data_IF_015079078948
#
_entry.id   IF_015079078948
#
_cell.length_a   1.000
_cell.length_b   1.000
_cell.length_c   1.000
_cell.angle_alpha   90.00
_cell.angle_beta   90.00
_cell.angle_gamma   90.00
#
_symmetry.space_group_name_H-M   'P 1'
#
loop_
_entity.id
_entity.type
_entity.pdbx_description
1 polymer ?
#
# COMPACT_ATOMS: atom_id res chain seq x y z
N UNK A 1 2.25 7.18 17.70
CA UNK A 1 0.99 6.73 16.57
C UNK A 1 -0.20 6.72 17.25
N UNK A 2 -0.48 5.72 18.07
CA UNK A 2 -2.17 5.60 18.64
C UNK A 2 -2.68 6.51 19.80
N UNK A 3 -1.46 7.89 20.60
CA UNK A 3 -1.52 8.55 21.07
C UNK A 3 -1.89 10.18 20.00
N UNK A 4 -1.23 10.14 19.18
CA UNK A 4 -1.08 11.13 18.03
C UNK A 4 -2.36 10.98 17.13
N UNK A 5 -3.14 9.79 16.98
CA UNK A 5 -3.75 9.59 16.24
C UNK A 5 -5.20 9.97 17.61
N UNK A 6 -5.32 10.56 18.68
CA UNK A 6 -6.43 10.37 19.49
C UNK A 6 -7.10 9.71 20.08
N UNK A 7 -6.36 7.90 19.98
CA UNK A 7 -7.13 6.83 20.15
C UNK A 7 -6.47 6.30 21.47
N UNK A 8 -6.93 5.11 22.59
CA UNK A 8 -7.17 4.78 23.38
C UNK A 8 -5.47 3.57 22.85
N UNK A 9 -4.38 3.30 24.01
CA UNK A 9 -3.28 2.48 23.51
C UNK A 9 -3.67 0.86 23.32
N UNK A 10 -4.64 0.78 23.67
CA UNK A 10 -4.85 -0.70 23.28
C UNK A 10 -6.16 -0.82 22.08
N UNK A 11 -6.76 0.65 21.78
CA UNK A 11 -7.67 0.30 20.63
C UNK A 11 -6.96 0.08 19.30
N UNK A 12 -7.80 -0.55 18.51
CA UNK A 12 -7.35 -1.18 17.12
C UNK A 12 -6.51 0.38 16.32
N UNK A 13 -5.67 -0.04 15.81
CA UNK A 13 -4.96 0.63 15.26
C UNK A 13 -5.43 0.98 13.33
N UNK A 14 -6.07 1.73 12.97
CA UNK A 14 -6.69 2.04 12.06
C UNK A 14 -5.18 2.53 10.79
N UNK A 15 -5.26 1.57 10.23
CA UNK A 15 -3.94 1.66 8.95
C UNK A 15 -4.39 3.06 7.47
N UNK A 16 -5.59 3.20 7.15
CA UNK A 16 -5.56 4.14 6.41
C UNK A 16 -5.81 5.30 7.21
N UNK A 17 -5.85 5.42 8.46
CA UNK A 17 -6.06 6.69 9.16
C UNK A 17 -4.57 6.98 9.54
N UNK A 18 -4.02 5.92 9.70
CA UNK A 18 -1.87 6.66 9.84
C UNK A 18 -1.89 6.52 8.78
N UNK A 19 -1.78 6.16 7.80
CA UNK A 19 -1.43 6.42 6.09
C UNK A 19 -1.79 7.79 6.13
N UNK A 20 -3.22 8.53 6.31
CA UNK A 20 -3.20 10.15 6.16
C UNK A 20 -2.42 10.84 7.43
N UNK A 21 -1.94 10.32 8.73
CA UNK A 21 -1.42 11.22 9.71
C UNK A 21 -0.22 11.28 8.99
N UNK A 22 0.58 9.79 9.00
CA UNK A 22 1.98 9.61 7.91
C UNK A 22 2.30 10.27 6.42
N UNK A 23 0.90 11.51 6.21
CA UNK A 23 1.22 11.65 4.84
C UNK A 23 1.73 11.10 3.64
N UNK A 24 1.11 9.96 3.76
CA UNK A 24 0.83 8.52 2.79
C UNK A 24 0.07 8.91 1.77
N UNK A 25 -0.13 9.09 0.56
CA UNK A 25 -1.07 8.87 -0.50
C UNK A 25 -1.40 7.45 -0.91
N UNK A 26 -2.73 6.77 -0.19
CA UNK A 26 -3.40 5.81 -0.31
C UNK A 26 -4.00 5.38 -1.97
N UNK A 27 -3.64 4.64 -2.59
CA UNK A 27 -4.12 4.44 -4.29
C UNK A 27 -4.72 2.77 -4.10
N UNK A 28 -5.85 2.90 -4.88
CA UNK A 28 -6.12 1.93 -5.05
C UNK A 28 -5.78 1.10 -6.37
N UNK A 29 -5.18 -0.28 -6.72
CA UNK A 29 -4.82 -0.69 -7.92
C UNK A 29 -6.03 -0.22 -9.15
N UNK A 30 -7.19 -0.87 -8.49
CA UNK A 30 -8.51 -0.63 -9.77
C UNK A 30 -8.37 0.36 -10.50
N UNK A 31 -7.88 1.67 -9.34
CA UNK A 31 -8.25 3.11 -9.89
C UNK A 31 -7.53 3.30 -11.27
N UNK A 32 -6.53 2.24 -11.78
CA UNK A 32 -5.78 2.37 -13.30
C UNK A 32 -5.82 1.34 -13.94
N UNK A 33 -7.50 1.00 -13.78
CA UNK A 33 -7.90 0.25 -14.77
C UNK A 33 -8.17 0.64 -15.91
N UNK A 34 -8.78 2.21 -16.39
CA UNK A 34 -8.48 2.60 -17.65
C UNK A 34 -7.00 3.12 -18.42
N UNK A 35 -6.42 3.25 -17.76
CA UNK A 35 -4.38 3.30 -18.34
C UNK A 35 -4.23 2.18 -18.39
N UNK A 36 -4.24 1.17 -17.82
CA UNK A 36 -3.62 -0.19 -17.38
C UNK A 36 -4.71 -1.22 -17.11
N UNK A 37 -5.58 -1.63 -18.00
CA UNK A 37 -6.93 -2.46 -18.27
C UNK A 37 -6.49 -3.45 -18.23
N UNK A 38 -5.41 -4.48 -18.99
CA UNK A 38 -4.63 -5.93 -18.84
C UNK A 38 -3.94 -6.19 -17.60
N UNK A 39 -3.08 -5.32 -17.15
CA UNK A 39 -2.30 -5.55 -15.78
C UNK A 39 -3.07 -5.58 -14.87
N UNK A 40 -4.29 -4.63 -14.42
CA UNK A 40 -4.95 -4.69 -13.45
C UNK A 40 -5.85 -5.47 -13.54
N UNK A 41 -6.69 -6.06 -14.25
CA UNK A 41 -7.29 -7.15 -14.47
C UNK A 41 -6.56 -8.91 -14.21
N UNK A 42 -5.39 -8.63 -14.79
CA UNK A 42 -4.35 -10.03 -13.70
C UNK A 42 -3.96 -9.81 -12.56
N UNK A 43 -3.63 -8.72 -12.27
CA UNK A 43 -3.30 -8.32 -10.78
C UNK A 43 -4.60 -8.44 -9.73
N UNK A 44 -5.63 -7.80 -10.10
CA UNK A 44 -6.95 -8.48 -9.36
C UNK A 44 -7.34 -9.82 -9.38
N UNK A 45 -7.08 -10.60 -10.11
CA UNK A 45 -7.35 -12.01 -10.47
C UNK A 45 -6.95 -13.21 -9.26
N UNK A 46 -6.97 -13.99 -8.89
CA UNK A 46 -6.69 -15.09 -7.95
C UNK A 46 -5.32 -15.04 -7.98
N UNK A 47 -4.85 -15.41 -9.20
CA UNK A 47 -3.58 -15.76 -9.28
C UNK A 47 -2.42 -14.22 -8.81
N UNK A 48 -3.02 -13.43 -9.47
CA UNK A 48 -2.26 -11.86 -9.67
C UNK A 48 -2.13 -11.46 -8.21
N UNK A 49 -3.70 -11.85 -7.26
CA UNK A 49 -3.51 -11.07 -5.89
C UNK A 49 -2.29 -11.89 -4.95
N UNK A 50 -1.99 -12.73 -5.42
CA UNK A 50 -0.49 -13.88 -4.60
C UNK A 50 1.01 -13.31 -5.19
N UNK A 51 0.73 -12.52 -5.93
CA UNK A 51 1.60 -12.44 -6.73
C UNK A 51 2.04 -10.30 -6.58
N UNK A 52 1.18 -10.14 -6.23
CA UNK A 52 0.94 -8.30 -5.66
C UNK A 52 0.14 -8.04 -4.91
N UNK A 53 0.38 -7.64 -3.47
CA UNK A 53 -0.58 -7.53 -2.63
C UNK A 53 -0.63 -5.65 -2.56
N UNK A 54 0.48 -5.04 -2.15
CA UNK A 54 0.69 -3.40 -2.00
C UNK A 54 2.14 -3.07 -1.91
N UNK A 55 2.64 -2.07 -2.58
CA UNK A 55 3.64 -1.50 -2.19
C UNK A 55 3.82 0.04 -1.99
N UNK A 56 5.58 -0.02 -1.32
CA UNK A 56 5.19 1.77 -1.46
C UNK A 56 6.55 2.12 -2.16
N UNK A 57 6.03 3.72 -3.13
CA UNK A 57 6.91 4.54 -4.07
C UNK A 57 6.75 5.75 -3.48
N UNK A 58 8.43 6.45 -3.80
CA UNK A 58 8.39 7.33 -3.49
C UNK A 58 8.66 8.22 -4.79
N UNK A 59 8.18 9.54 -5.13
CA UNK A 59 8.21 10.08 -6.11
C UNK A 59 8.46 11.61 -5.95
N UNK A 60 9.58 12.54 -5.50
CA UNK A 60 9.64 13.36 -5.07
C UNK A 60 9.56 13.31 -3.48
N UNK A 61 8.18 14.19 -3.31
CA UNK A 61 8.30 14.33 -1.47
C UNK A 61 7.11 13.84 -1.26
N UNK A 62 6.66 13.10 -2.53
CA UNK A 62 4.68 12.63 -2.69
C UNK A 62 5.39 10.74 -2.43
N UNK A 63 5.06 10.31 -0.91
CA UNK A 63 4.82 9.13 -0.24
C UNK A 63 3.93 8.11 -0.61
N UNK A 64 3.35 7.11 -1.62
CA UNK A 64 2.23 6.58 -2.36
C UNK A 64 2.70 4.97 -2.11
N UNK A 65 1.34 4.84 -0.98
CA UNK A 65 0.84 3.42 -1.27
C UNK A 65 -0.31 2.44 -2.44
N UNK A 66 0.34 1.93 -2.90
CA UNK A 66 -0.45 1.48 -4.06
C UNK A 66 -0.93 0.00 -3.09
N UNK A 67 -2.29 -0.45 -3.26
CA UNK A 67 -2.41 -1.32 -2.45
C UNK A 67 -3.70 -2.24 -3.44
N UNK A 68 -3.82 -3.54 -3.43
CA UNK A 68 -4.64 -4.40 -4.42
C UNK A 68 -6.14 -4.46 -3.67
N UNK A 69 -6.81 -3.94 -3.84
CA UNK A 69 -8.30 -3.57 -3.25
C UNK A 69 -9.23 -4.56 -3.79
N UNK A 70 -8.65 -5.80 -4.45
CA UNK A 70 -9.21 -6.81 -4.53
C UNK A 70 -9.12 -8.12 -3.52
N UNK A 71 -8.27 -7.83 -2.92
CA UNK A 71 -7.86 -8.50 -1.66
C UNK A 71 -9.42 -8.40 -0.72
N UNK A 72 -9.40 -8.95 0.28
CA UNK A 72 -10.13 -8.52 1.52
C UNK A 72 -9.96 -7.44 2.15
N UNK A 73 -10.59 -6.90 3.17
CA UNK A 73 -10.85 -5.60 3.89
C UNK A 73 -9.24 -6.20 5.35
N UNK A 74 -9.61 -7.15 5.50
CA UNK A 74 -7.92 -7.99 6.39
C UNK A 74 -7.00 -7.36 5.89
N UNK A 75 -6.64 -8.30 4.71
CA UNK A 75 -5.27 -8.30 4.38
C UNK A 75 -5.29 -7.10 3.71
N UNK A 76 -6.26 -6.22 3.21
CA UNK A 76 -5.38 -5.13 2.59
C UNK A 76 -5.10 -3.78 3.96
N UNK A 77 -6.21 -4.14 5.04
CA UNK A 77 -5.16 -3.50 6.55
C UNK A 77 -3.95 -4.04 6.75
N UNK A 78 -3.74 -5.68 6.71
CA UNK A 78 -2.36 -5.82 6.97
C UNK A 78 -1.72 -5.46 5.81
N UNK A 79 -1.56 -5.19 4.77
CA UNK A 79 -0.60 -5.28 3.59
C UNK A 79 -0.41 -3.76 3.67
N UNK A 80 -1.30 -2.37 4.05
CA UNK A 80 -1.50 -1.58 4.20
C UNK A 80 -0.18 -1.03 5.67
N UNK A 81 -0.59 -1.95 6.71
CA UNK A 81 -0.05 -2.11 7.91
C UNK A 81 1.47 -2.13 7.87
N UNK A 82 1.99 -3.22 7.03
CA UNK A 82 3.44 -3.27 6.52
C UNK A 82 3.69 -2.29 5.94
N UNK A 83 3.41 -1.69 4.58
CA UNK A 83 4.17 -0.97 3.65
C UNK A 83 3.98 0.94 4.65
N UNK A 84 3.66 0.69 5.54
CA UNK A 84 3.47 1.85 6.63
C UNK A 84 5.14 1.58 7.75
N UNK A 85 5.11 0.03 8.17
CA UNK A 85 5.92 -0.28 8.63
C UNK A 85 7.42 -0.07 8.16
N UNK A 86 8.02 -0.54 6.40
CA UNK A 86 8.68 0.11 6.31
C UNK A 86 9.28 1.45 5.74
N UNK A 87 7.97 2.42 5.35
CA UNK A 87 8.71 3.60 5.43
C UNK A 87 9.26 4.38 6.73
N UNK A 88 8.43 3.31 8.30
CA UNK A 88 8.49 4.11 9.54
C UNK A 88 9.97 3.73 10.19
N UNK A 89 10.39 2.29 9.63
CA UNK A 89 11.54 1.97 9.78
C UNK A 89 12.50 2.33 8.95
N UNK A 90 12.56 3.24 7.80
CA UNK A 90 13.12 3.46 7.24
C UNK A 90 13.84 2.36 6.29
N UNK A 91 13.38 1.50 6.25
CA UNK A 91 13.93 0.14 5.42
C UNK A 91 13.44 0.00 4.21
N UNK A 92 14.95 0.37 3.35
CA UNK A 92 14.58 -0.15 1.80
C UNK A 92 14.27 -0.78 1.22
N UNK A 93 12.92 -0.84 0.66
CA UNK A 93 12.08 -1.60 0.28
C UNK A 93 12.90 -2.68 -0.99
N UNK A 94 12.71 -4.08 -1.48
CA UNK A 94 13.56 -4.59 -2.03
C UNK A 94 12.99 -3.51 -3.99
N UNK A 95 14.64 -3.65 -4.66
CA UNK A 95 14.32 -2.82 -5.94
C UNK A 95 13.36 -3.94 -6.46
N UNK A 96 12.55 -2.54 -7.01
CA UNK A 96 11.25 -3.63 -7.95
C UNK A 96 11.93 -3.22 -9.64
N UNK A 97 12.92 -2.78 -9.62
CA UNK A 97 13.19 -2.71 -11.16
C UNK A 97 13.62 -4.37 -11.58
N UNK A 98 13.17 -4.93 -12.03
CA UNK A 98 13.80 -5.66 -13.35
C UNK A 98 14.37 -4.85 -14.00
N UNK A 99 15.33 -5.14 -14.54
CA UNK A 99 16.26 -4.36 -15.75
C UNK A 99 15.92 -3.71 -16.82
N UNK A 100 14.46 -3.28 -16.70
CA UNK A 100 13.27 -2.89 -17.73
C UNK A 100 12.63 -2.22 -17.43
N UNK A 101 12.88 -1.27 -16.42
CA UNK A 101 12.26 -0.25 -15.37
C UNK A 101 11.21 0.40 -16.66
N UNK A 102 11.47 1.19 -17.95
CA UNK A 102 12.10 0.37 -18.79
C UNK A 102 13.25 0.56 -18.75
#
# INVERSE_FOLDING_TARGET
MRTELGIAAYAPLCPWKLAAHLEYVVVQLSQYEDAQPQSVSYLMSARGQSEFSAITLYHGQDRIIIHNDAHNRGRQAANLAHELAHGLLMHTPDSLVGEDGA
#
